data_IF_706110649638
#
_entry.id   IF_706110649638
#
_cell.length_a   1.000
_cell.length_b   1.000
_cell.length_c   1.000
_cell.angle_alpha   90.00
_cell.angle_beta   90.00
_cell.angle_gamma   90.00
#
_symmetry.space_group_name_H-M   'P 1'
#
loop_
_entity.id
_entity.type
_entity.pdbx_description
1 polymer ?
#
# COMPACT_ATOMS: atom_id res chain seq x y z
N UNK A 1 7.43 5.78 1.89
CA UNK A 1 6.24 6.83 1.53
C UNK A 1 5.39 6.69 2.42
N UNK A 2 3.76 7.27 2.21
CA UNK A 2 2.72 7.63 2.57
C UNK A 2 1.79 7.78 2.08
N UNK A 3 0.53 7.40 2.47
CA UNK A 3 -1.03 7.57 1.96
C UNK A 3 -1.64 8.66 2.51
N UNK A 4 -1.91 9.50 1.94
CA UNK A 4 -2.49 10.94 1.76
C UNK A 4 -3.71 10.51 1.66
N UNK A 5 -4.86 10.94 2.45
CA UNK A 5 -6.31 11.13 1.56
C UNK A 5 -6.51 12.43 0.98
N UNK A 6 -6.62 12.91 0.09
CA UNK A 6 -6.78 14.15 -0.64
C UNK A 6 -7.69 14.66 -0.73
N UNK A 7 -7.49 16.32 -0.17
CA UNK A 7 -8.66 17.19 -0.40
C UNK A 7 -8.44 18.37 -0.89
N UNK A 8 -9.61 18.70 -1.33
CA UNK A 8 -9.00 20.34 -2.16
C UNK A 8 -8.75 21.31 -1.51
N UNK A 9 -7.35 21.74 -1.83
CA UNK A 9 -6.63 22.81 -1.22
C UNK A 9 -5.78 22.75 0.14
N UNK A 10 -5.69 21.15 0.03
CA UNK A 10 -5.37 20.28 1.17
C UNK A 10 -3.37 20.59 0.91
N UNK A 11 -2.56 20.65 2.42
CA UNK A 11 -1.30 20.44 1.99
C UNK A 11 -0.84 19.54 2.58
N UNK A 12 0.39 18.84 2.10
CA UNK A 12 0.54 17.58 2.67
C UNK A 12 2.11 17.54 2.91
N UNK A 13 2.83 19.06 3.05
CA UNK A 13 4.23 18.78 4.26
C UNK A 13 5.45 19.14 2.95
N UNK A 14 5.16 18.16 1.72
CA UNK A 14 6.93 18.06 0.88
C UNK A 14 6.81 19.46 0.38
N UNK A 15 8.31 19.91 0.37
CA UNK A 15 9.44 19.90 0.71
C UNK A 15 10.01 19.46 2.14
N UNK A 16 9.30 20.26 3.05
CA UNK A 16 9.89 20.47 4.40
C UNK A 16 9.71 19.79 5.56
N UNK A 17 8.28 19.03 5.68
CA UNK A 17 7.27 18.05 6.13
C UNK A 17 6.64 17.02 5.41
N UNK A 18 6.99 15.84 6.36
CA UNK A 18 6.71 14.64 5.97
C UNK A 18 6.40 13.30 6.90
N UNK A 19 5.58 12.86 6.57
CA UNK A 19 5.08 11.52 7.39
C UNK A 19 4.17 12.26 8.60
N UNK A 20 3.89 11.93 9.94
CA UNK A 20 3.50 12.10 11.00
C UNK A 20 4.10 13.48 11.80
N UNK A 21 4.21 14.36 11.11
CA UNK A 21 5.67 15.28 11.52
C UNK A 21 7.18 15.46 11.54
N UNK A 22 7.58 14.31 10.82
CA UNK A 22 8.89 14.54 10.44
C UNK A 22 9.41 15.95 9.70
N UNK A 23 10.65 16.36 10.25
CA UNK A 23 10.89 17.49 9.26
C UNK A 23 10.81 18.92 9.92
N UNK A 24 10.56 19.81 8.95
CA UNK A 24 10.17 21.29 9.92
C UNK A 24 9.02 21.97 9.03
N UNK A 25 8.49 23.25 9.54
CA UNK A 25 7.00 23.87 8.82
C UNK A 25 5.94 22.61 8.58
N UNK A 26 5.98 21.91 9.43
CA UNK A 26 4.43 21.31 9.62
C UNK A 26 3.47 21.75 9.82
N UNK A 27 3.16 23.12 10.30
CA UNK A 27 1.66 23.92 11.03
C UNK A 27 1.45 23.83 9.79
N UNK A 28 0.02 23.55 9.68
CA UNK A 28 -1.03 23.58 8.73
C UNK A 28 -1.40 22.83 7.39
N UNK A 29 -0.22 21.87 7.58
CA UNK A 29 -0.26 20.51 6.63
C UNK A 29 -1.18 19.56 7.53
N UNK A 30 -1.58 18.56 6.19
CA UNK A 30 -2.40 17.07 6.63
C UNK A 30 -1.42 16.28 6.68
N UNK A 31 -1.64 15.54 8.09
CA UNK A 31 -0.49 14.19 7.82
C UNK A 31 -1.14 12.96 6.79
N UNK A 32 -0.67 12.20 6.80
CA UNK A 32 -1.06 10.75 6.20
C UNK A 32 -1.72 10.13 6.79
N UNK A 33 -2.93 9.63 6.18
CA UNK A 33 -3.51 8.52 6.89
C UNK A 33 -2.77 6.63 7.13
N UNK A 34 -1.99 6.56 6.43
CA UNK A 34 -0.59 5.31 7.01
C UNK A 34 0.85 6.07 6.10
N UNK A 35 1.83 5.55 6.81
CA UNK A 35 3.12 5.69 6.52
C UNK A 35 3.08 4.32 6.26
N UNK A 36 4.53 4.11 4.80
CA UNK A 36 4.69 3.15 5.05
C UNK A 36 6.77 3.16 5.21
N UNK A 37 7.15 1.83 5.28
CA UNK A 37 8.46 1.49 5.69
C UNK A 37 9.48 2.50 4.95
N UNK A 38 10.40 3.06 5.29
CA UNK A 38 11.30 3.99 4.25
C UNK A 38 11.81 3.00 3.53
N UNK A 39 11.83 3.52 2.28
CA UNK A 39 12.42 3.05 0.77
C UNK A 39 11.67 1.66 0.43
N UNK A 40 10.56 1.52 0.82
CA UNK A 40 9.76 0.68 0.29
C UNK A 40 9.44 0.45 -0.87
N UNK A 41 9.10 1.75 -1.63
CA UNK A 41 8.65 2.04 -2.81
C UNK A 41 7.41 1.75 -2.98
N UNK A 42 6.40 2.51 -2.68
CA UNK A 42 4.67 1.93 -2.62
C UNK A 42 4.64 2.71 -4.31
N UNK A 43 4.14 1.57 -5.08
CA UNK A 43 4.31 1.95 -6.29
C UNK A 43 2.75 1.22 -7.16
N UNK A 44 1.96 0.33 -6.46
CA UNK A 44 0.88 0.19 -7.07
C UNK A 44 -0.38 0.33 -5.66
N UNK A 45 -1.63 0.39 -5.83
CA UNK A 45 -2.77 0.71 -5.13
C UNK A 45 -4.74 0.07 -5.55
N UNK A 46 -5.06 -0.86 -4.86
CA UNK A 46 -6.55 -1.32 -5.20
C UNK A 46 -7.02 -1.19 -3.99
N UNK A 47 -8.08 -0.41 -4.35
CA UNK A 47 -9.15 -0.82 -3.07
C UNK A 47 -9.37 -1.99 -3.06
N UNK A 48 -9.91 -2.87 -2.39
CA UNK A 48 -10.57 -4.42 -2.28
C UNK A 48 -12.49 -4.62 -2.43
N UNK A 49 -12.38 -4.34 -3.39
CA UNK A 49 -14.00 -4.57 -4.32
C UNK A 49 -15.07 -6.38 -4.10
N UNK A 50 -13.52 -7.14 -4.08
CA UNK A 50 -13.91 -8.66 -3.96
C UNK A 50 -14.90 -9.55 -3.45
N UNK A 51 -15.20 -10.62 -3.41
CA UNK A 51 -16.01 -11.03 -3.00
C UNK A 51 -15.38 -12.82 -2.42
N UNK A 52 -14.05 -12.85 -3.10
CA UNK A 52 -13.13 -13.72 -2.39
C UNK A 52 -12.59 -14.11 -1.06
N UNK A 53 -12.42 -12.81 -0.41
CA UNK A 53 -11.74 -12.84 0.53
C UNK A 53 -12.69 -12.45 1.63
N UNK A 54 -12.91 -12.57 2.96
CA UNK A 54 -14.11 -12.06 3.88
C UNK A 54 -14.30 -11.09 4.12
N UNK A 55 -15.77 -10.45 4.26
CA UNK A 55 -16.03 -9.33 4.63
C UNK A 55 -15.05 -8.03 4.99
N UNK A 56 -14.29 -8.72 6.03
CA UNK A 56 -13.32 -8.26 6.88
C UNK A 56 -12.44 -6.99 5.85
N UNK A 57 -12.08 -7.92 4.48
CA UNK A 57 -11.47 -7.25 3.84
C UNK A 57 -11.94 -5.94 2.64
N UNK A 58 -13.19 -5.84 2.72
CA UNK A 58 -14.20 -5.13 1.98
C UNK A 58 -13.99 -3.64 1.71
N UNK A 59 -13.17 -2.77 1.41
CA UNK A 59 -13.20 -1.29 1.63
C UNK A 59 -11.80 -1.30 2.18
N UNK A 60 -10.72 -1.96 2.50
CA UNK A 60 -9.70 -1.83 2.52
C UNK A 60 -9.06 -1.96 1.05
N UNK A 61 -7.35 -1.36 1.23
CA UNK A 61 -6.87 -1.24 -0.13
C UNK A 61 -5.51 -2.33 0.18
N UNK A 62 -5.03 -2.35 -1.09
CA UNK A 62 -4.12 -3.17 -0.91
C UNK A 62 -2.60 -2.38 -1.90
N UNK A 63 -1.51 -2.25 -1.30
CA UNK A 63 -0.27 -1.91 -1.81
C UNK A 63 1.07 -2.36 -2.05
N UNK A 64 1.76 -2.55 -3.40
CA UNK A 64 2.77 -2.95 -3.94
C UNK A 64 3.46 -2.31 -3.55
N UNK A 65 4.70 -2.45 -2.87
CA UNK A 65 5.97 -2.27 -2.22
C UNK A 65 6.92 -2.95 -3.67
N UNK A 66 7.25 -2.60 -4.12
CA UNK A 66 8.55 -2.49 -5.00
C UNK A 66 9.87 -3.17 -4.65
N UNK A 67 9.89 -2.47 -3.30
CA UNK A 67 11.30 -2.84 -2.81
C UNK A 67 12.74 -1.77 -3.68
N UNK A 68 13.64 -1.90 -2.65
CA UNK A 68 14.88 -1.32 -2.86
C UNK A 68 15.55 -1.68 -3.79
N UNK A 69 16.74 -1.00 -4.59
CA UNK A 69 17.36 -1.36 -5.25
C UNK A 69 19.01 -1.13 -4.39
N UNK A 70 18.93 -0.09 -3.41
CA UNK A 70 20.03 0.49 -2.72
C UNK A 70 20.67 0.08 -1.32
N UNK A 71 19.68 -1.04 -0.76
CA UNK A 71 19.91 -1.41 0.92
C UNK A 71 19.88 -2.92 0.79
N UNK A 72 20.45 -3.85 1.97
CA UNK A 72 21.15 -4.61 2.20
C UNK A 72 19.45 -4.92 3.03
N UNK A 73 18.83 -4.26 3.44
CA UNK A 73 17.34 -4.49 4.15
C UNK A 73 16.44 -4.58 3.20
N UNK A 74 15.63 -6.21 3.65
CA UNK A 74 14.35 -6.93 2.90
C UNK A 74 13.71 -5.93 3.46
N UNK A 75 13.63 -4.90 2.14
CA UNK A 75 12.42 -3.64 2.33
C UNK A 75 11.60 -3.49 1.07
N UNK A 76 10.29 -3.79 1.53
CA UNK A 76 9.68 -3.52 0.20
C UNK A 76 9.08 -5.30 -0.17
N UNK A 77 9.34 -5.67 -1.33
CA UNK A 77 9.50 -6.95 -1.85
C UNK A 77 7.83 -7.54 -1.98
N UNK A 78 6.94 -7.01 -1.62
CA UNK A 78 5.27 -7.65 -0.80
C UNK A 78 4.37 -6.33 -1.36
N UNK A 79 3.53 -7.11 -0.60
CA UNK A 79 2.12 -6.29 -0.59
C UNK A 79 1.70 -5.88 0.55
N UNK A 80 1.22 -5.26 0.80
CA UNK A 80 0.89 -4.86 2.54
C UNK A 80 -0.79 -4.26 1.94
N UNK A 81 -1.83 -4.89 3.23
CA UNK A 81 -3.06 -4.12 3.18
C UNK A 81 -2.92 -3.14 4.29
N UNK A 82 -3.81 -2.10 3.88
CA UNK A 82 -4.50 -1.04 4.36
C UNK A 82 -6.07 -1.36 5.10
N UNK A 83 -5.96 -1.21 6.55
CA UNK A 83 -7.08 -1.48 6.93
C UNK A 83 -7.63 -0.40 7.76
N UNK A 84 -8.68 0.50 6.84
CA UNK A 84 -9.09 1.70 7.55
C UNK A 84 -9.89 1.43 8.96
N UNK A 85 -9.58 2.59 9.65
CA UNK A 85 -10.09 3.45 10.68
C UNK A 85 -10.55 4.82 10.69
N UNK A 86 -11.80 5.01 10.53
CA UNK A 86 -11.99 6.18 9.93
C UNK A 86 -11.09 7.21 9.30
N UNK A 87 -10.39 7.80 9.74
CA UNK A 87 -9.05 8.99 9.25
C UNK A 87 -7.78 8.23 9.39
N UNK A 88 -7.73 7.21 10.00
CA UNK A 88 -6.63 6.78 9.97
C UNK A 88 -6.64 5.02 9.67
N UNK A 89 -5.50 4.82 9.15
CA UNK A 89 -5.52 3.03 8.92
C UNK A 89 -4.06 2.18 9.88
N UNK A 90 -4.59 1.07 9.64
CA UNK A 90 -3.26 0.34 10.04
C UNK A 90 -2.65 -0.81 8.87
N UNK A 91 -1.28 -0.56 8.69
CA UNK A 91 -0.46 -0.97 7.98
C UNK A 91 -0.19 -2.61 8.32
N UNK A 92 -0.80 -3.88 7.47
CA UNK A 92 -0.22 -5.30 7.78
C UNK A 92 1.16 -5.76 6.36
N UNK A 93 1.27 -6.61 6.65
CA UNK A 93 1.58 -7.59 5.57
C UNK A 93 0.71 -8.53 5.12
N UNK A 94 0.41 -8.75 3.33
CA UNK A 94 -0.60 -9.50 3.17
C UNK A 94 -0.27 -10.57 1.98
N UNK A 95 1.43 -10.16 1.42
CA UNK A 95 1.57 -11.26 0.63
C UNK A 95 3.33 -10.89 0.46
N UNK A 96 4.11 -11.77 0.73
CA UNK A 96 5.60 -11.60 0.59
C UNK A 96 6.42 -12.27 -0.13
N UNK A 97 8.07 -12.32 -0.04
CA UNK A 97 8.96 -13.41 -1.27
C UNK A 97 8.49 -12.96 -2.53
N UNK A 98 7.67 -11.68 -2.82
CA UNK A 98 7.31 -11.29 -4.85
C UNK A 98 8.85 -10.54 -5.00
N UNK A 99 9.15 -10.54 -5.90
CA UNK A 99 10.58 -10.12 -6.16
C UNK A 99 10.36 -8.69 -6.30
N UNK A 100 9.60 -8.17 -7.77
CA UNK A 100 9.20 -6.25 -7.70
C UNK A 100 7.55 -6.08 -7.87
N UNK A 101 6.79 -6.40 -7.03
CA UNK A 101 5.56 -6.24 -7.27
C UNK A 101 5.78 -4.65 -7.38
N UNK A 102 4.26 -4.22 -9.22
CA UNK A 102 4.18 -2.91 -9.43
C UNK A 102 3.17 -2.72 -8.97
N UNK A 103 2.13 -3.41 -10.14
CA UNK A 103 0.70 -2.84 -10.42
C UNK A 103 -0.12 -4.01 -9.82
N UNK A 104 -1.65 -3.45 -8.97
CA UNK A 104 -2.27 -4.37 -8.30
C UNK A 104 -3.53 -3.85 -8.96
N UNK A 105 -4.64 -5.62 -9.42
CA UNK A 105 -5.97 -5.08 -9.50
C UNK A 105 -7.02 -6.23 -9.05
N UNK A 106 -7.88 -5.78 -8.59
CA UNK A 106 -9.11 -6.74 -8.31
C UNK A 106 -10.07 -7.72 -9.55
N UNK A 107 -9.18 -8.96 -9.49
CA UNK A 107 -9.73 -9.94 -11.14
C UNK A 107 -11.80 -10.04 -10.30
N UNK A 108 -11.64 -10.93 -11.96
CA UNK A 108 -12.46 -11.53 -11.55
C UNK A 108 -13.34 -12.70 -10.56
N UNK A 109 -14.54 -12.59 -10.02
CA UNK A 109 -14.30 -13.55 -8.63
C UNK A 109 -13.92 -12.78 -7.73
N UNK A 110 -12.96 -11.73 -7.32
CA UNK A 110 -12.63 -10.87 -6.23
C UNK A 110 -11.25 -11.55 -6.43
N UNK A 111 -10.44 -12.03 -7.14
CA UNK A 111 -8.80 -12.37 -7.04
C UNK A 111 -8.40 -11.35 -7.03
N UNK A 112 -6.93 -11.23 -5.78
CA UNK A 112 -6.07 -10.10 -6.01
C UNK A 112 -4.93 -10.54 -7.33
N UNK A 113 -4.74 -9.81 -8.37
CA UNK A 113 -3.80 -9.95 -9.56
C UNK A 113 -2.46 -8.93 -8.68
N UNK A 114 -1.71 -9.63 -8.74
CA UNK A 114 -0.38 -8.85 -8.40
C UNK A 114 0.67 -8.92 -9.70
N UNK A 115 0.93 -7.93 -10.62
CA UNK A 115 1.68 -7.88 -11.45
C UNK A 115 3.71 -7.78 -10.64
N UNK A 116 4.13 -8.53 -10.67
CA UNK A 116 5.92 -8.64 -10.49
C UNK A 116 6.56 -8.79 -11.59
N UNK A 117 6.65 -6.89 -11.70
CA UNK A 117 8.27 -6.71 -12.69
C UNK A 117 9.00 -7.20 -12.73
N UNK A 118 9.95 -7.96 -11.12
CA UNK A 118 11.14 -8.84 -11.40
C UNK A 118 10.97 -9.87 -11.65
N UNK A 119 10.19 -11.21 -11.76
CA UNK A 119 10.08 -12.20 -12.06
C UNK A 119 8.77 -12.00 -13.63
N UNK A 120 8.60 -11.01 -14.09
CA UNK A 120 7.43 -11.01 -15.08
C UNK A 120 6.27 -12.25 -15.20
N UNK A 121 6.23 -12.03 -14.00
CA UNK A 121 4.79 -12.91 -13.29
C UNK A 121 3.27 -12.23 -13.18
N UNK A 122 2.39 -12.75 -13.34
CA UNK A 122 1.04 -12.58 -12.81
C UNK A 122 0.92 -13.31 -11.65
N UNK A 123 0.55 -12.77 -10.21
CA UNK A 123 0.53 -13.39 -9.62
C UNK A 123 -1.37 -13.66 -9.29
N UNK A 124 -2.15 -14.44 -8.78
CA UNK A 124 -3.50 -14.76 -8.80
C UNK A 124 -3.82 -14.89 -7.61
N UNK A 125 -3.68 -14.38 -6.57
CA UNK A 125 -4.45 -14.80 -5.08
C UNK A 125 -5.70 -14.87 -4.91
N UNK A 126 -6.23 -15.82 -4.39
CA UNK A 126 -7.74 -15.99 -3.58
C UNK A 126 -7.68 -16.77 -2.39
N UNK A 127 -8.56 -16.81 -1.91
CA UNK A 127 -9.51 -17.27 -0.42
C UNK A 127 -9.87 -18.84 -0.81
N UNK A 128 -9.02 -19.57 -0.28
CA UNK A 128 -9.87 -21.39 -1.03
C UNK A 128 -11.00 -20.89 0.28
N UNK A 129 -12.66 -21.05 0.52
CA UNK A 129 -13.48 -21.08 0.86
C UNK A 129 -13.19 -21.90 1.89
N UNK A 130 -12.85 -22.18 3.19
CA UNK A 130 -13.57 -22.71 4.77
C UNK A 130 -14.38 -21.74 5.43
#
# INVERSE_FOLDING_TARGET
DELNAIVRGGKYGWPDCWGNGGGSNCAGTIAPVADMEPHASADGLVFYTGKTFSNAYRGDAFIAEYGDTITTLDTGHRVKRIHFSGKKATVSDFAIGLDHPLALAVGPGGALLVADFGTGIVWRIQANGH
#
